data_IF_729279102008
#
_entry.id   IF_729279102008
#
_cell.length_a   1.000
_cell.length_b   1.000
_cell.length_c   1.000
_cell.angle_alpha   90.00
_cell.angle_beta   90.00
_cell.angle_gamma   90.00
#
_symmetry.space_group_name_H-M   'P 1'
#
loop_
_entity.id
_entity.type
_entity.pdbx_description
1 polymer ?
#
# COMPACT_ATOMS: atom_id res chain seq x y z
N UNK A 1 -5.76 5.85 8.61
CA UNK A 1 -5.25 4.68 6.68
C UNK A 1 -3.70 4.99 6.88
N UNK A 2 -3.16 5.96 7.15
CA UNK A 2 -1.60 6.28 7.09
C UNK A 2 -0.68 5.47 8.05
N UNK A 3 -1.39 5.77 9.55
CA UNK A 3 -0.60 5.18 10.35
C UNK A 3 -1.09 3.69 11.27
N UNK A 4 -1.93 3.43 10.37
CA UNK A 4 -2.37 2.02 10.98
C UNK A 4 -2.73 0.81 10.18
N UNK A 5 -3.21 1.00 8.73
CA UNK A 5 -3.46 0.79 7.59
C UNK A 5 -3.61 -0.74 7.56
N UNK A 6 -2.00 -0.86 7.59
CA UNK A 6 -0.95 -2.18 7.29
C UNK A 6 -0.31 -2.89 8.01
N UNK A 7 -1.43 -3.06 8.88
CA UNK A 7 -0.84 -4.25 9.85
C UNK A 7 0.11 -3.49 10.90
N UNK A 8 0.84 -4.53 11.28
CA UNK A 8 2.32 -4.24 12.18
C UNK A 8 2.98 -3.29 10.92
N UNK A 9 3.25 -3.24 9.57
CA UNK A 9 3.61 -2.54 8.40
C UNK A 9 3.47 -1.12 8.26
N UNK A 10 2.76 -0.60 8.74
CA UNK A 10 2.12 0.73 8.61
C UNK A 10 3.67 1.78 8.45
N UNK A 11 4.61 1.77 9.66
CA UNK A 11 5.58 2.27 8.94
C UNK A 11 6.48 2.30 8.17
N UNK A 12 6.41 1.08 8.03
CA UNK A 12 7.60 0.28 6.65
C UNK A 12 6.57 0.86 4.94
N UNK A 13 5.80 0.26 4.57
CA UNK A 13 4.95 0.89 4.22
C UNK A 13 4.19 2.42 3.93
N UNK A 14 4.41 3.34 4.71
CA UNK A 14 4.87 4.44 4.54
C UNK A 14 5.97 4.98 4.08
N UNK A 15 7.04 4.66 4.87
CA UNK A 15 8.49 4.73 4.13
C UNK A 15 8.52 4.29 2.64
N UNK A 16 8.10 2.75 2.23
CA UNK A 16 8.72 2.94 0.98
C UNK A 16 7.41 3.26 -0.23
N UNK A 17 6.11 3.25 0.44
CA UNK A 17 4.98 3.81 -0.87
C UNK A 17 4.90 5.33 -1.00
N UNK A 18 4.96 5.90 0.63
CA UNK A 18 4.19 7.15 0.78
C UNK A 18 3.01 7.70 0.77
N UNK A 19 1.99 6.24 0.61
CA UNK A 19 0.06 7.02 0.36
C UNK A 19 -0.75 6.20 1.82
N UNK A 20 -1.68 6.88 2.12
CA UNK A 20 -2.81 6.02 2.92
C UNK A 20 -2.92 5.25 2.38
N UNK A 21 -2.81 3.64 3.02
CA UNK A 21 -3.42 2.84 2.38
C UNK A 21 -4.53 2.10 3.91
N UNK A 22 -5.50 1.16 2.96
CA UNK A 22 -5.68 -0.14 3.92
C UNK A 22 -5.69 -1.57 2.92
N UNK A 23 -5.13 -2.30 4.00
CA UNK A 23 -5.21 -3.55 3.50
C UNK A 23 -6.50 -4.35 4.25
N UNK A 24 -6.34 -6.30 3.43
CA UNK A 24 -7.09 -7.24 4.29
C UNK A 24 -6.85 -8.29 4.19
N UNK A 25 -6.48 -9.21 4.53
CA UNK A 25 -6.24 -11.01 4.18
C UNK A 25 -6.73 -11.46 3.49
N UNK A 26 -7.30 -11.53 2.71
CA UNK A 26 -7.91 -11.50 1.53
C UNK A 26 -7.30 -11.19 0.53
N UNK A 27 -6.59 -10.39 0.57
CA UNK A 27 -4.55 -9.84 -0.66
C UNK A 27 -5.51 -8.64 -1.16
N UNK A 28 -6.00 -7.85 -0.55
CA UNK A 28 -6.82 -6.61 -1.36
C UNK A 28 -6.13 -5.58 -0.09
N UNK A 29 -5.86 -4.42 -0.88
CA UNK A 29 -4.99 -2.98 -0.68
C UNK A 29 -5.86 -2.15 -1.35
N UNK A 30 -6.03 -1.38 -0.99
CA UNK A 30 -6.92 0.04 -1.16
C UNK A 30 -5.62 1.56 -0.72
N UNK A 31 -5.18 1.96 -1.85
CA UNK A 31 -4.01 3.44 -1.59
C UNK A 31 -4.74 4.58 -2.26
N UNK A 32 -4.87 5.59 -1.49
CA UNK A 32 -5.23 7.06 -1.99
C UNK A 32 -4.01 7.98 -2.44
N UNK A 33 -4.12 8.84 -3.50
CA UNK A 33 -3.57 9.83 -4.11
C UNK A 33 -4.08 10.75 -3.72
N UNK A 34 -3.76 11.87 -2.93
CA UNK A 34 -4.77 12.89 -1.97
C UNK A 34 -5.09 13.45 -3.70
N UNK A 35 -6.67 13.83 -3.95
CA UNK A 35 -6.71 14.89 -4.66
C UNK A 35 -6.86 14.45 -6.12
N UNK A 36 -6.20 13.32 -6.41
CA UNK A 36 -5.86 12.80 -7.81
C UNK A 36 -6.84 11.47 -8.23
N UNK A 37 -6.57 9.99 -7.43
CA UNK A 37 -7.07 8.73 -7.51
C UNK A 37 -6.94 7.97 -6.25
N UNK A 38 -8.21 7.19 -6.41
CA UNK A 38 -7.91 5.76 -5.47
C UNK A 38 -7.42 4.56 -6.32
N UNK A 39 -6.13 3.64 -5.61
CA UNK A 39 -5.66 2.82 -6.56
C UNK A 39 -6.05 1.21 -5.70
N UNK A 40 -6.58 0.42 -6.20
CA UNK A 40 -6.98 -1.11 -6.10
C UNK A 40 -6.11 -2.01 -6.38
N UNK A 41 -5.60 -3.27 -5.42
CA UNK A 41 -4.71 -4.09 -5.88
C UNK A 41 -5.00 -5.38 -5.24
N UNK A 42 -5.04 -6.19 -5.95
CA UNK A 42 -5.73 -7.90 -5.20
C UNK A 42 -4.62 -8.56 -5.38
N UNK A 43 -3.91 -9.06 -4.58
CA UNK A 43 -3.40 -10.95 -4.59
C UNK A 43 -3.26 -11.27 -3.85
N UNK A 44 -3.65 -12.76 -3.64
CA UNK A 44 -3.71 -13.45 -2.58
C UNK A 44 -2.42 -14.04 -1.26
N UNK A 45 -1.72 -14.04 -2.30
CA UNK A 45 0.01 -14.04 -1.21
C UNK A 45 -0.20 -12.92 -0.56
N UNK A 46 0.35 -12.97 0.87
CA UNK A 46 0.40 -12.57 1.93
C UNK A 46 1.97 -12.71 2.36
N UNK A 47 2.48 -11.68 2.81
CA UNK A 47 3.80 -11.25 3.34
C UNK A 47 3.37 -11.90 5.09
N UNK A 48 4.29 -11.97 5.54
CA UNK A 48 4.82 -12.14 7.51
C UNK A 48 4.21 -11.35 7.99
N UNK A 49 3.88 -10.49 7.52
CA UNK A 49 2.59 -9.44 8.43
C UNK A 49 0.95 -8.80 8.02
N UNK A 50 0.96 -10.32 6.94
CA UNK A 50 -0.42 -10.46 6.47
C UNK A 50 -1.14 -9.37 5.19
N UNK A 51 -0.09 -8.64 4.79
CA UNK A 51 -0.31 -7.82 3.61
C UNK A 51 0.11 -8.34 2.22
N UNK A 52 -0.45 -7.93 1.20
CA UNK A 52 -0.28 -8.74 -0.24
C UNK A 52 0.94 -8.35 -0.75
N UNK A 53 1.62 -9.56 -0.86
CA UNK A 53 3.61 -9.35 -1.33
C UNK A 53 3.11 -8.87 -2.58
N UNK A 54 2.49 -9.28 -3.84
CA UNK A 54 2.65 -8.67 -5.00
C UNK A 54 2.08 -7.31 -5.14
N UNK A 55 0.85 -7.24 -4.14
CA UNK A 55 -0.03 -5.62 -3.98
C UNK A 55 1.29 -4.90 -3.41
N UNK A 56 1.51 -4.67 -2.40
CA UNK A 56 2.87 -3.64 -1.89
C UNK A 56 3.73 -3.79 -3.19
N UNK A 57 4.19 -4.56 -3.55
CA UNK A 57 5.20 -4.42 -4.52
C UNK A 57 4.92 -3.74 -5.55
N UNK A 58 4.22 -3.57 -6.08
CA UNK A 58 3.41 -3.03 -7.10
C UNK A 58 3.05 -1.40 -6.89
N UNK A 59 2.39 -1.33 -5.88
CA UNK A 59 2.21 -0.01 -5.49
C UNK A 59 3.80 0.80 -5.15
N UNK A 60 4.61 -0.05 -4.64
CA UNK A 60 6.04 1.19 -4.39
C UNK A 60 6.78 1.41 -5.88
N UNK A 61 6.76 0.20 -6.70
CA UNK A 61 7.02 1.17 -7.97
C UNK A 61 6.13 1.73 -8.82
N UNK A 62 4.43 1.65 -8.47
CA UNK A 62 3.82 2.71 -9.24
C UNK A 62 4.05 4.19 -8.62
N UNK A 63 4.21 4.10 -6.87
CA UNK A 63 4.17 5.42 -6.55
C UNK A 63 5.87 6.32 -7.26
N UNK A 64 6.77 5.11 -7.10
CA UNK A 64 8.22 5.52 -8.14
C UNK A 64 7.68 5.72 -9.08
N UNK A 65 7.50 5.56 -10.23
CA UNK A 65 7.10 5.69 -11.37
C UNK A 65 6.55 7.19 -11.55
N UNK A 66 5.40 7.07 -10.78
CA UNK A 66 4.66 8.72 -10.52
C UNK A 66 4.86 9.59 -10.12
N UNK A 67 6.18 9.52 -9.49
CA UNK A 67 6.28 10.27 -8.33
C UNK A 67 5.61 11.21 -7.68
N UNK A 68 4.65 9.89 -7.16
CA UNK A 68 3.53 10.29 -6.21
C UNK A 68 3.75 9.83 -4.85
N UNK A 69 4.58 10.08 -3.91
CA UNK A 69 4.64 10.70 -2.49
C UNK A 69 4.31 11.43 -1.76
N UNK A 70 3.74 10.87 -0.68
CA UNK A 70 3.12 12.34 -0.02
C UNK A 70 4.02 12.29 1.29
N UNK A 71 5.49 11.95 1.23
CA UNK A 71 6.44 12.49 1.49
C UNK A 71 7.74 12.56 0.27
#
# INVERSE_FOLDING_TARGET
MMTSGMYQNAGEFAWRVGLPAKSGVGGGIVAIVPQEMAIAVWSPELDDAGNSLAGVAMLEKLTQRMGRSVF
#
